data_IF_041101501118
#
_entry.id   IF_041101501118
#
_cell.length_a   1.000
_cell.length_b   1.000
_cell.length_c   1.000
_cell.angle_alpha   90.00
_cell.angle_beta   90.00
_cell.angle_gamma   90.00
#
_symmetry.space_group_name_H-M   'P 1'
#
loop_
_entity.id
_entity.type
_entity.pdbx_description
1 polymer ?
#
# COMPACT_ATOMS: atom_id res chain seq x y z
N UNK A 1 30.86 -19.30 38.42
CA UNK A 1 29.80 -18.78 37.50
C UNK A 1 28.46 -18.43 38.38
N UNK A 2 27.89 -17.72 38.32
CA UNK A 2 26.75 -16.74 38.94
C UNK A 2 25.60 -17.30 38.31
N UNK A 3 24.75 -17.86 39.12
CA UNK A 3 23.23 -17.57 38.31
C UNK A 3 22.68 -16.91 37.92
N UNK A 4 23.15 -15.66 38.46
CA UNK A 4 22.59 -14.26 38.45
C UNK A 4 23.29 -13.66 36.42
N UNK A 5 23.88 -14.44 36.38
CA UNK A 5 24.61 -13.95 34.68
C UNK A 5 23.48 -14.88 33.86
N UNK A 6 23.02 -16.30 34.09
CA UNK A 6 22.54 -17.20 33.18
C UNK A 6 20.79 -16.97 32.47
N UNK A 7 20.31 -15.99 33.84
CA UNK A 7 18.91 -15.32 33.31
C UNK A 7 18.90 -14.43 32.96
N UNK A 8 20.08 -13.35 32.53
CA UNK A 8 19.66 -12.03 32.14
C UNK A 8 20.19 -12.42 30.35
N UNK A 9 21.03 -13.75 30.06
CA UNK A 9 21.42 -14.10 28.57
C UNK A 9 20.52 -14.61 28.53
N UNK A 10 19.74 -15.49 28.94
CA UNK A 10 18.25 -16.42 28.21
C UNK A 10 16.84 -15.15 27.99
N UNK A 11 17.12 -14.37 28.60
CA UNK A 11 15.93 -13.18 28.17
C UNK A 11 16.74 -12.58 27.22
N UNK A 12 17.84 -12.04 26.65
CA UNK A 12 18.33 -11.32 25.49
C UNK A 12 18.42 -12.46 24.27
N UNK A 13 18.31 -13.61 24.46
CA UNK A 13 18.16 -14.63 23.45
C UNK A 13 16.51 -14.88 23.34
N UNK A 14 15.65 -14.42 23.99
CA UNK A 14 13.97 -14.89 23.76
C UNK A 14 14.18 -13.22 22.83
N UNK A 15 14.36 -12.11 23.35
CA UNK A 15 13.87 -10.43 23.27
C UNK A 15 14.55 -10.23 21.64
N UNK A 16 15.59 -11.31 21.65
CA UNK A 16 16.52 -10.98 20.21
C UNK A 16 15.78 -12.27 18.83
N UNK A 17 15.53 -13.74 19.43
CA UNK A 17 14.83 -14.20 18.58
C UNK A 17 13.31 -14.01 18.26
N UNK A 18 12.42 -12.68 18.94
CA UNK A 18 11.29 -12.22 18.86
C UNK A 18 11.38 -10.59 17.78
N UNK A 19 12.36 -10.30 17.96
CA UNK A 19 13.08 -9.47 17.15
C UNK A 19 13.39 -9.95 15.68
N UNK A 20 14.27 -11.23 15.85
CA UNK A 20 13.74 -11.88 14.24
C UNK A 20 13.24 -11.54 13.39
N UNK A 21 12.20 -12.48 14.46
CA UNK A 21 10.41 -13.19 13.82
C UNK A 21 9.68 -11.43 13.32
N UNK A 22 9.83 -10.84 13.81
CA UNK A 22 9.03 -9.34 13.31
C UNK A 22 9.65 -9.10 12.20
N UNK A 23 11.57 -8.97 11.76
CA UNK A 23 12.43 -8.23 10.61
C UNK A 23 12.04 -9.75 9.69
N UNK A 24 11.99 -10.87 9.62
CA UNK A 24 11.72 -11.69 8.97
C UNK A 24 10.40 -11.71 8.04
N UNK A 25 9.59 -11.75 8.93
CA UNK A 25 8.14 -11.47 8.66
C UNK A 25 7.74 -10.05 7.95
N UNK A 26 8.37 -8.47 8.03
CA UNK A 26 8.22 -7.79 7.38
C UNK A 26 9.06 -7.82 6.31
N UNK A 27 10.20 -8.24 5.91
CA UNK A 27 11.36 -8.41 5.09
C UNK A 27 10.60 -9.26 3.73
N UNK A 28 9.39 -10.56 4.59
CA UNK A 28 9.10 -11.45 3.68
C UNK A 28 7.64 -10.14 2.84
N UNK A 29 6.67 -10.10 3.77
CA UNK A 29 5.69 -8.62 2.84
C UNK A 29 6.18 -7.66 2.23
N UNK A 30 7.76 -7.14 2.54
CA UNK A 30 8.20 -6.35 1.67
C UNK A 30 8.55 -7.09 0.00
N UNK A 31 9.24 -7.95 -0.24
CA UNK A 31 9.11 -8.79 -0.99
C UNK A 31 7.74 -9.47 -1.61
N UNK A 32 6.93 -9.74 -1.24
CA UNK A 32 5.34 -10.18 -1.77
C UNK A 32 4.95 -8.47 -2.37
N UNK A 33 5.05 -7.63 -1.54
CA UNK A 33 4.40 -5.98 -1.73
C UNK A 33 5.43 -5.62 -3.23
N UNK A 34 6.52 -6.67 -3.60
CA UNK A 34 7.41 -5.95 -4.92
C UNK A 34 6.82 -6.70 -5.97
N UNK A 35 6.74 -7.65 -5.77
CA UNK A 35 6.10 -9.04 -6.73
C UNK A 35 4.93 -8.33 -7.01
N UNK A 36 3.96 -8.15 -6.05
CA UNK A 36 2.58 -7.44 -6.39
C UNK A 36 2.12 -6.26 -7.42
N UNK A 37 3.28 -5.40 -7.31
CA UNK A 37 3.59 -3.85 -7.98
C UNK A 37 4.36 -4.40 -9.25
N UNK A 38 5.25 -5.71 -9.65
CA UNK A 38 5.74 -6.15 -10.78
C UNK A 38 4.97 -6.48 -11.84
N UNK A 39 3.69 -7.27 -11.14
CA UNK A 39 2.41 -7.88 -11.27
C UNK A 39 1.38 -6.94 -12.48
N UNK A 40 1.11 -5.90 -11.25
CA UNK A 40 0.85 -4.77 -12.09
C UNK A 40 1.09 -3.64 -12.39
N UNK A 41 2.55 -3.81 -13.11
CA UNK A 41 3.19 -3.11 -14.11
C UNK A 41 3.17 -3.80 -15.50
N UNK A 42 3.34 -5.39 -14.93
CA UNK A 42 2.56 -6.12 -16.39
C UNK A 42 1.77 -5.95 -16.81
N UNK A 43 0.69 -6.06 -15.83
CA UNK A 43 -1.18 -5.73 -16.51
C UNK A 43 -0.88 -4.00 -17.53
N UNK A 44 -0.50 -3.18 -16.78
CA UNK A 44 -0.83 -1.66 -17.65
C UNK A 44 0.35 -1.50 -18.97
N UNK A 45 1.40 -2.65 -19.12
CA UNK A 45 2.33 -2.85 -20.16
C UNK A 45 1.05 -3.73 -21.31
N UNK A 46 0.77 -4.77 -20.79
CA UNK A 46 -0.07 -5.20 -21.70
C UNK A 46 -1.92 -4.68 -21.99
N UNK A 47 -2.34 -3.39 -21.63
CA UNK A 47 -3.35 -2.76 -21.29
C UNK A 47 -2.84 -1.75 -22.37
N UNK A 48 -1.68 -1.18 -22.30
CA UNK A 48 -0.98 -0.38 -23.38
C UNK A 48 -0.43 -1.25 -24.71
N UNK A 49 -0.23 -2.23 -25.03
CA UNK A 49 0.08 -2.78 -25.90
C UNK A 49 -1.26 -3.10 -26.75
N UNK A 50 -2.52 -3.18 -26.36
CA UNK A 50 -3.58 -3.55 -26.56
C UNK A 50 -4.01 -1.43 -26.73
N UNK A 51 -3.47 -1.17 -26.56
CA UNK A 51 -4.00 0.60 -27.14
C UNK A 51 -4.65 1.29 -26.11
N UNK A 52 -5.11 0.61 -25.11
CA UNK A 52 -5.41 1.70 -24.05
C UNK A 52 -4.65 2.68 -23.47
N UNK A 53 -5.40 3.83 -22.41
CA UNK A 53 -4.51 4.42 -21.87
C UNK A 53 -4.81 4.58 -20.47
N UNK A 54 -3.24 4.08 -20.23
CA UNK A 54 -2.89 3.68 -18.77
C UNK A 54 -2.72 4.96 -17.94
N UNK A 55 -2.57 5.78 -18.31
CA UNK A 55 -2.73 7.26 -17.70
C UNK A 55 -4.83 7.35 -16.95
N UNK A 56 -4.94 7.35 -18.12
CA UNK A 56 -6.62 7.35 -17.67
C UNK A 56 -6.89 5.72 -16.61
N UNK A 57 -6.54 5.14 -16.99
CA UNK A 57 -7.02 3.43 -15.73
C UNK A 57 -6.84 4.05 -14.98
N UNK A 58 -5.49 4.53 -14.75
CA UNK A 58 -4.76 4.85 -13.30
C UNK A 58 -6.10 5.95 -12.23
N UNK A 59 -6.44 6.95 -12.76
CA UNK A 59 -7.29 7.26 -12.86
C UNK A 59 -8.64 6.96 -11.78
N UNK A 60 -9.23 6.04 -13.34
CA UNK A 60 -10.33 5.31 -12.92
C UNK A 60 -10.00 3.93 -11.72
N UNK A 61 -8.85 3.50 -11.63
CA UNK A 61 -8.31 2.66 -10.53
C UNK A 61 -8.15 3.52 -9.12
N UNK A 62 -7.78 4.65 -8.91
CA UNK A 62 -7.68 5.87 -7.99
C UNK A 62 -9.42 6.35 -7.39
N UNK A 63 -10.08 6.50 -8.09
CA UNK A 63 -11.30 6.94 -8.01
C UNK A 63 -12.03 5.41 -7.21
N UNK A 64 -11.93 4.47 -8.08
CA UNK A 64 -12.66 3.33 -7.54
C UNK A 64 -12.10 2.70 -5.73
N UNK A 65 -10.87 3.56 -5.69
CA UNK A 65 -10.69 3.45 -4.45
C UNK A 65 -10.97 4.58 -3.40
N UNK A 66 -11.73 5.36 -3.73
CA UNK A 66 -11.96 6.23 -2.78
C UNK A 66 -13.31 5.70 -2.48
N UNK A 67 -13.67 6.18 -1.01
CA UNK A 67 -15.02 6.02 -0.72
C UNK A 67 -16.14 6.72 -1.61
N UNK A 68 -17.04 6.18 -1.41
CA UNK A 68 -18.41 6.83 -2.39
C UNK A 68 -18.95 7.80 -1.96
N UNK A 69 -19.29 8.44 -0.67
CA UNK A 69 -19.88 9.24 0.09
C UNK A 69 -18.97 10.57 0.03
N UNK A 70 -17.08 10.64 0.21
CA UNK A 70 -16.28 11.32 0.04
C UNK A 70 -16.38 12.01 -1.55
N UNK A 71 -16.87 10.91 -2.58
CA UNK A 71 -16.89 11.38 -3.78
C UNK A 71 -17.79 12.26 -3.84
N UNK A 72 -19.03 12.30 -3.67
CA UNK A 72 -20.25 12.87 -3.77
C UNK A 72 -20.41 13.94 -3.37
N UNK A 73 -19.66 14.04 -1.72
CA UNK A 73 -19.86 15.42 -1.63
C UNK A 73 -18.38 16.23 -1.94
N UNK A 74 -17.68 15.85 -2.79
CA UNK A 74 -16.66 16.54 -3.49
C UNK A 74 -16.80 16.77 -4.61
N UNK A 75 -17.93 15.72 -5.39
CA UNK A 75 -19.10 16.61 -6.75
C UNK A 75 -19.96 17.43 -6.32
N UNK A 76 -20.72 17.29 -5.35
CA UNK A 76 -21.61 18.28 -5.07
C UNK A 76 -20.64 20.16 -4.51
N UNK A 77 -19.74 20.14 -3.89
CA UNK A 77 -19.17 21.09 -4.03
C UNK A 77 -19.05 21.54 -5.35
N UNK A 78 -18.30 20.49 -6.29
CA UNK A 78 -17.40 20.74 -7.71
C UNK A 78 -18.70 21.59 -8.62
N UNK A 79 -19.71 20.66 -8.87
CA UNK A 79 -20.67 21.38 -9.24
C UNK A 79 -21.42 22.69 -8.40
N UNK A 80 -21.03 22.80 -8.00
CA UNK A 80 -21.30 24.40 -7.24
C UNK A 80 -20.78 25.72 -7.17
N UNK A 81 -19.06 24.86 -7.61
CA UNK A 81 -17.94 25.96 -8.50
C UNK A 81 -18.68 26.53 -9.21
N UNK A 82 -18.41 25.44 -10.71
CA UNK A 82 -19.07 25.21 -11.71
C UNK A 82 -19.88 26.41 -11.91
N UNK A 83 -21.19 25.73 -11.44
CA UNK A 83 -22.35 26.45 -11.56
C UNK A 83 -22.18 28.14 -11.46
N UNK A 84 -21.33 28.30 -10.20
CA UNK A 84 -20.52 29.77 -9.56
C UNK A 84 -19.80 31.10 -10.38
N UNK A 85 -19.61 29.79 -11.82
CA UNK A 85 -18.40 30.42 -12.67
C UNK A 85 -19.02 30.39 -14.33
N UNK A 86 -20.14 30.00 -13.84
CA UNK A 86 -20.98 29.37 -15.39
C UNK A 86 -20.39 28.49 -16.52
N UNK A 87 -19.77 27.70 -15.84
CA UNK A 87 -19.01 26.68 -16.37
C UNK A 87 -20.09 25.26 -16.84
#
# INVERSE_FOLDING_TARGET
MSVIEQTGSESYDVAAGELRQFIERYENLEEEKKAVADQQKEVMAEAKARGYDTKVMRKVIALRKRDKDEIAEEEAVLEMYKAALGM
#
